data_IF_656642892790
#
_entry.id   IF_656642892790
#
_cell.length_a   1.000
_cell.length_b   1.000
_cell.length_c   1.000
_cell.angle_alpha   90.00
_cell.angle_beta   90.00
_cell.angle_gamma   90.00
#
_symmetry.space_group_name_H-M   'P 1'
#
loop_
_entity.id
_entity.type
_entity.pdbx_description
1 polymer ?
#
# COMPACT_ATOMS: atom_id res chain seq x y z
N UNK A 1 42.15 -7.34 35.91
CA UNK A 1 41.07 -8.30 35.05
C UNK A 1 40.35 -9.19 36.17
N UNK A 2 38.85 -8.89 36.25
CA UNK A 2 38.36 -9.56 37.26
C UNK A 2 38.29 -10.97 36.91
N UNK A 3 37.75 -11.26 38.23
CA UNK A 3 37.94 -12.94 38.55
C UNK A 3 36.45 -13.58 37.66
N UNK A 4 35.47 -12.72 37.64
CA UNK A 4 34.76 -12.98 37.18
C UNK A 4 34.42 -13.11 35.55
N UNK A 5 35.46 -12.22 34.86
CA UNK A 5 35.79 -12.41 33.30
C UNK A 5 37.09 -13.62 33.17
N UNK A 6 37.42 -14.15 33.82
CA UNK A 6 38.23 -15.32 33.71
C UNK A 6 37.50 -16.55 33.92
N UNK A 7 36.34 -16.69 35.17
CA UNK A 7 35.58 -17.36 35.28
C UNK A 7 34.75 -17.81 33.61
N UNK A 8 34.39 -16.53 33.44
CA UNK A 8 33.13 -16.62 32.11
C UNK A 8 34.08 -17.27 31.13
N UNK A 9 34.96 -16.68 31.12
CA UNK A 9 36.04 -17.03 29.28
C UNK A 9 36.03 -19.25 29.48
N UNK A 10 36.39 -19.47 30.33
CA UNK A 10 36.64 -20.76 31.13
C UNK A 10 35.44 -21.57 31.01
N UNK A 11 34.45 -21.18 30.71
CA UNK A 11 32.67 -21.87 30.87
C UNK A 11 32.27 -21.36 29.33
N UNK A 12 32.45 -20.75 28.37
CA UNK A 12 31.74 -20.52 27.58
C UNK A 12 31.81 -21.81 26.62
N UNK A 13 30.36 -22.19 26.40
CA UNK A 13 30.18 -23.02 25.22
C UNK A 13 29.69 -22.75 23.67
N UNK A 14 31.13 -22.44 22.96
CA UNK A 14 30.98 -21.46 21.47
C UNK A 14 30.12 -22.03 20.94
N UNK A 15 29.37 -23.07 20.94
CA UNK A 15 28.48 -23.89 20.37
C UNK A 15 26.99 -23.69 20.05
N UNK A 16 27.16 -23.50 21.76
CA UNK A 16 25.45 -22.58 22.35
C UNK A 16 25.53 -21.13 21.79
N UNK A 17 26.58 -20.72 22.13
CA UNK A 17 26.38 -18.91 21.82
C UNK A 17 26.46 -18.79 20.23
N UNK A 18 26.69 -19.59 19.77
CA UNK A 18 26.84 -19.36 18.23
C UNK A 18 25.52 -19.92 17.61
N UNK A 19 24.72 -21.24 17.82
CA UNK A 19 23.80 -21.55 17.34
C UNK A 19 22.31 -20.42 18.10
N UNK A 20 22.68 -19.38 19.07
CA UNK A 20 22.09 -18.82 19.68
C UNK A 20 21.86 -17.22 18.70
N UNK A 21 23.69 -16.94 18.23
CA UNK A 21 23.83 -16.24 17.13
C UNK A 21 23.15 -16.46 16.01
N UNK A 22 23.46 -17.03 15.30
CA UNK A 22 22.13 -18.03 14.30
C UNK A 22 20.86 -17.61 14.19
N UNK A 23 20.30 -18.14 15.52
CA UNK A 23 19.19 -17.99 15.69
C UNK A 23 18.43 -16.45 15.65
N UNK A 24 19.10 -15.86 16.42
CA UNK A 24 18.83 -14.26 16.49
C UNK A 24 19.02 -13.68 15.37
N UNK A 25 20.38 -13.67 14.25
CA UNK A 25 19.91 -13.69 13.22
C UNK A 25 19.21 -13.55 12.25
N UNK A 26 18.74 -14.90 11.96
CA UNK A 26 18.22 -15.23 11.32
C UNK A 26 16.44 -14.47 11.23
N UNK A 27 16.06 -14.68 12.55
CA UNK A 27 15.45 -14.04 13.40
C UNK A 27 14.71 -12.44 12.99
N UNK A 28 15.87 -11.81 13.45
CA UNK A 28 15.87 -10.22 13.21
C UNK A 28 16.66 -9.91 11.56
N UNK A 29 16.74 -11.18 10.94
CA UNK A 29 16.47 -10.83 9.24
C UNK A 29 15.55 -10.62 8.62
N UNK A 30 14.57 -11.67 9.20
CA UNK A 30 13.61 -11.71 8.21
C UNK A 30 12.49 -10.70 8.79
N UNK A 31 12.52 -10.06 10.02
CA UNK A 31 12.27 -9.43 10.76
C UNK A 31 12.38 -7.53 9.57
N UNK A 32 13.64 -7.67 9.58
CA UNK A 32 13.87 -5.91 8.90
C UNK A 32 13.72 -6.49 7.33
N UNK A 33 14.22 -7.54 6.81
CA UNK A 33 13.67 -7.60 5.24
C UNK A 33 12.57 -7.79 5.34
N UNK A 34 11.55 -7.98 5.65
CA UNK A 34 9.79 -8.11 5.37
C UNK A 34 9.42 -6.83 5.60
N UNK A 35 9.90 -6.25 6.78
CA UNK A 35 9.85 -4.42 6.82
C UNK A 35 10.29 -3.65 5.92
N UNK A 36 11.49 -3.64 5.42
CA UNK A 36 12.08 -3.10 4.80
C UNK A 36 11.64 -3.27 3.29
N UNK A 37 11.22 -4.67 2.94
CA UNK A 37 10.65 -5.10 1.30
C UNK A 37 9.29 -4.48 1.25
N UNK A 38 8.40 -4.68 2.72
CA UNK A 38 7.16 -4.10 2.44
C UNK A 38 7.61 -2.52 2.13
N UNK A 39 8.33 -2.06 2.54
CA UNK A 39 8.68 -0.10 2.27
C UNK A 39 9.15 -0.05 0.95
N UNK A 40 10.11 -0.83 0.53
CA UNK A 40 10.32 -0.48 -1.01
C UNK A 40 9.41 -0.72 -1.69
N UNK A 41 8.72 -1.49 -1.94
CA UNK A 41 7.64 -2.63 -2.76
C UNK A 41 6.15 -1.85 -2.56
N UNK A 42 5.78 -0.89 -1.53
CA UNK A 42 4.74 -0.14 -1.05
C UNK A 42 4.23 1.32 -2.37
N UNK A 43 5.27 1.96 -2.33
CA UNK A 43 4.98 2.78 -3.61
C UNK A 43 4.74 1.95 -5.05
N UNK A 44 5.44 0.96 -5.67
CA UNK A 44 4.55 0.28 -6.55
C UNK A 44 3.05 0.08 -6.10
N UNK A 45 2.58 0.16 -5.04
CA UNK A 45 1.20 -0.07 -5.04
C UNK A 45 0.64 1.07 -4.81
N UNK A 46 1.20 2.05 -4.30
CA UNK A 46 0.78 3.14 -4.08
C UNK A 46 0.64 4.58 -4.96
N UNK A 47 1.71 4.44 -6.29
CA UNK A 47 2.01 5.75 -6.67
C UNK A 47 0.88 6.00 -7.48
N UNK A 48 0.88 7.17 -7.83
CA UNK A 48 -0.39 7.40 -8.68
C UNK A 48 -0.78 6.65 -10.09
N UNK A 49 0.43 6.17 -10.38
CA UNK A 49 0.17 5.49 -12.20
C UNK A 49 0.07 3.98 -11.37
N UNK A 50 -0.13 3.75 -10.28
CA UNK A 50 0.30 1.79 -10.21
C UNK A 50 -1.62 1.77 -10.45
N UNK A 51 -1.60 0.62 -10.95
CA UNK A 51 -2.66 -0.53 -11.14
C UNK A 51 -3.40 -1.08 -10.19
N UNK A 52 -2.96 -1.13 -9.34
CA UNK A 52 -2.68 -1.83 -7.73
C UNK A 52 -3.25 -0.74 -6.84
N UNK A 53 -4.11 0.47 -6.94
CA UNK A 53 -4.76 1.48 -5.88
C UNK A 53 -5.78 1.44 -5.52
N UNK A 54 -5.94 0.86 -4.24
CA UNK A 54 -7.49 1.07 -3.37
C UNK A 54 -8.43 -0.17 -4.17
N UNK A 55 -8.79 -1.02 -3.15
CA UNK A 55 -9.59 -2.01 -3.04
C UNK A 55 -11.16 -1.35 -3.92
N UNK A 56 -11.59 -0.96 -5.27
CA UNK A 56 -12.99 -0.18 -5.62
C UNK A 56 -12.93 -0.99 -6.63
N UNK A 57 -14.31 -1.80 -7.06
CA UNK A 57 -15.04 -2.27 -7.45
C UNK A 57 -15.90 -1.57 -8.49
N UNK A 58 -15.87 -1.23 -10.30
CA UNK A 58 -17.19 -0.92 -10.72
C UNK A 58 -17.77 -1.71 -11.28
N UNK A 59 -19.19 -1.40 -10.73
CA UNK A 59 -20.27 -2.14 -10.50
C UNK A 59 -21.10 -1.83 -11.74
N UNK A 60 -21.63 -2.67 -12.72
CA UNK A 60 -22.93 -2.78 -13.89
C UNK A 60 -23.70 -3.93 -13.45
N UNK A 61 -25.21 -3.19 -14.26
CA UNK A 61 -25.20 -4.43 -14.23
C UNK A 61 -25.16 -5.70 -15.78
N UNK A 62 -25.55 -6.97 -15.66
CA UNK A 62 -24.95 -7.73 -16.47
C UNK A 62 -25.97 -7.48 -17.81
N UNK A 63 -25.73 -6.50 -18.86
CA UNK A 63 -26.40 -6.96 -20.42
C UNK A 63 -26.87 -8.42 -21.33
N UNK A 64 -28.21 -8.82 -20.76
CA UNK A 64 -28.21 -10.20 -21.22
C UNK A 64 -28.89 -9.77 -22.37
N UNK A 65 -29.04 -10.65 -23.65
CA UNK A 65 -30.37 -10.25 -24.68
C UNK A 65 -31.34 -10.57 -23.99
N UNK A 66 -31.61 -11.57 -22.91
CA UNK A 66 -33.05 -11.27 -22.33
C UNK A 66 -33.37 -9.87 -21.61
N UNK A 67 -32.45 -9.39 -21.37
CA UNK A 67 -32.86 -8.02 -20.44
C UNK A 67 -32.96 -6.91 -22.00
N UNK A 68 -32.59 -6.71 -22.97
CA UNK A 68 -32.69 -5.84 -24.07
C UNK A 68 -34.26 -6.13 -24.57
N UNK A 69 -34.70 -7.50 -24.48
CA UNK A 69 -36.15 -7.81 -24.90
C UNK A 69 -37.19 -7.45 -23.72
N UNK A 70 -36.99 -7.72 -22.78
CA UNK A 70 -37.74 -7.53 -21.20
C UNK A 70 -38.01 -6.30 -21.21
N UNK A 71 -36.76 -5.11 -21.57
CA UNK A 71 -36.96 -3.77 -21.34
C UNK A 71 -36.51 -3.26 -19.51
N UNK A 72 -35.92 -4.48 -18.89
CA UNK A 72 -35.47 -4.10 -17.89
C UNK A 72 -34.48 -3.26 -17.71
N UNK A 73 -34.59 -2.19 -16.85
CA UNK A 73 -33.45 -1.08 -16.65
C UNK A 73 -31.79 -1.38 -16.56
N UNK A 74 -31.01 -0.84 -17.12
CA UNK A 74 -29.51 -0.90 -16.82
C UNK A 74 -28.97 -0.12 -15.63
N UNK A 75 -29.67 0.58 -15.33
CA UNK A 75 -30.02 1.31 -14.23
C UNK A 75 -30.33 0.96 -12.60
N UNK A 76 -29.28 1.87 -11.82
CA UNK A 76 -29.57 1.50 -10.01
C UNK A 76 -30.46 1.69 -9.19
N UNK A 77 -31.76 1.54 -9.21
CA UNK A 77 -32.25 2.37 -8.14
C UNK A 77 -32.06 2.56 -6.80
N UNK A 78 -32.42 3.52 -6.31
CA UNK A 78 -31.99 3.96 -5.16
C UNK A 78 -32.12 2.42 -3.84
N UNK A 79 -33.17 1.71 -3.69
CA UNK A 79 -32.97 1.05 -2.93
C UNK A 79 -32.11 -0.21 -3.44
N UNK A 80 -31.58 -0.80 -4.64
CA UNK A 80 -30.71 -1.20 -4.79
C UNK A 80 -29.22 -0.93 -4.69
N UNK A 81 -28.67 0.48 -4.33
CA UNK A 81 -27.95 1.22 -3.68
C UNK A 81 -27.53 0.86 -2.81
N UNK A 82 -28.65 1.03 -2.06
CA UNK A 82 -28.96 1.07 -0.56
C UNK A 82 -28.71 -0.58 0.26
N UNK A 83 -29.27 -1.50 -0.57
CA UNK A 83 -29.11 -2.52 -0.95
C UNK A 83 -27.69 -3.22 -0.51
N UNK A 84 -26.98 -2.46 -1.86
CA UNK A 84 -25.41 -3.06 -2.12
C UNK A 84 -24.75 -2.45 -1.18
N UNK A 85 -25.05 -1.14 -0.97
CA UNK A 85 -24.49 -0.23 0.66
C UNK A 85 -24.62 -1.10 1.92
N UNK A 86 -25.00 -1.91 2.45
CA UNK A 86 -25.39 -2.78 3.43
C UNK A 86 -24.93 -4.30 3.57
N UNK A 87 -23.80 -4.00 2.49
CA UNK A 87 -23.19 -5.63 2.30
C UNK A 87 -22.09 -5.22 3.27
N UNK A 88 -21.66 -6.60 4.15
CA UNK A 88 -20.64 -6.75 4.97
C UNK A 88 -18.79 -5.94 4.48
N UNK A 89 -18.87 -6.58 3.04
CA UNK A 89 -17.76 -6.35 2.03
C UNK A 89 -17.43 -4.97 1.91
N UNK A 90 -18.84 -3.99 1.35
CA UNK A 90 -18.81 -2.40 1.37
C UNK A 90 -18.23 -1.43 2.67
N UNK A 91 -17.41 -0.58 2.07
CA UNK A 91 -16.88 0.18 3.07
C UNK A 91 -17.46 1.68 2.29
N UNK A 92 -17.92 1.86 1.05
CA UNK A 92 -18.15 2.83 0.53
C UNK A 92 -18.91 2.88 -0.47
N UNK A 93 -19.91 3.82 -1.27
CA UNK A 93 -20.33 3.49 -2.96
C UNK A 93 -20.41 5.08 -3.01
N UNK A 94 -19.91 4.52 -4.16
CA UNK A 94 -20.15 5.91 -5.09
C UNK A 94 -20.84 5.98 -6.15
N UNK A 95 -21.38 6.63 -6.99
CA UNK A 95 -22.19 6.78 -8.03
C UNK A 95 -21.89 7.39 -9.05
N UNK A 96 -21.85 6.97 -10.15
CA UNK A 96 -21.66 7.57 -11.81
C UNK A 96 -22.96 8.84 -11.97
N UNK A 97 -22.73 9.87 -11.88
CA UNK A 97 -23.64 10.82 -12.69
C UNK A 97 -22.82 10.98 -14.16
N UNK A 98 -23.86 10.73 -14.93
CA UNK A 98 -23.36 11.04 -16.62
C UNK A 98 -24.30 12.10 -17.33
N UNK A 99 -23.48 12.50 -18.31
CA UNK A 99 -24.23 13.67 -19.14
C UNK A 99 -25.60 13.42 -19.69
N UNK A 100 -26.53 13.90 -19.55
CA UNK A 100 -27.91 13.77 -20.54
C UNK A 100 -28.18 14.19 -21.69
N UNK A 101 -26.88 14.85 -22.25
CA UNK A 101 -26.65 16.04 -23.21
C UNK A 101 -25.64 15.55 -23.77
N UNK A 102 -25.77 15.56 -25.28
CA UNK A 102 -24.54 15.48 -26.34
C UNK A 102 -23.51 16.29 -26.25
N UNK A 103 -22.37 15.75 -26.11
CA UNK A 103 -21.23 16.58 -25.87
C UNK A 103 -20.42 16.71 -26.91
N UNK A 104 -20.08 17.13 -28.12
CA UNK A 104 -19.08 17.36 -28.95
C UNK A 104 -17.52 17.78 -28.31
N UNK A 105 -16.30 16.97 -28.55
CA UNK A 105 -15.12 17.43 -28.39
C UNK A 105 -14.13 17.63 -29.13
N UNK A 106 -13.41 18.67 -28.77
CA UNK A 106 -12.22 18.32 -29.97
C UNK A 106 -10.58 18.67 -29.04
N UNK A 107 -10.12 17.33 -28.78
CA UNK A 107 -8.78 17.74 -28.52
C UNK A 107 -7.67 18.03 -29.38
N UNK A 108 -6.76 18.56 -29.19
CA UNK A 108 -5.70 18.93 -29.65
C UNK A 108 -4.46 19.07 -28.79
N UNK A 109 -3.18 18.61 -29.37
CA UNK A 109 -2.03 18.37 -28.80
C UNK A 109 -0.91 19.75 -29.83
N UNK A 110 -0.60 20.96 -28.86
CA UNK A 110 0.57 22.19 -29.60
C UNK A 110 -0.16 22.70 -30.75
N UNK A 111 -1.81 22.88 -31.15
CA UNK A 111 -2.36 23.13 -32.58
C UNK A 111 -2.62 21.54 -33.32
N UNK A 112 -2.34 20.67 -32.95
CA UNK A 112 -2.59 19.48 -33.85
C UNK A 112 -4.39 18.69 -33.43
N UNK A 113 -5.26 18.68 -33.98
CA UNK A 113 -6.35 18.38 -33.71
C UNK A 113 -5.75 16.34 -33.96
N UNK A 114 -6.50 16.33 -32.27
CA UNK A 114 -5.71 14.73 -32.16
C UNK A 114 -7.52 13.73 -32.17
N UNK A 115 -8.04 14.57 -31.17
CA UNK A 115 -9.47 13.80 -32.03
C UNK A 115 -10.53 15.01 -31.90
N UNK A 116 -11.69 14.80 -32.90
CA UNK A 116 -12.89 14.92 -32.93
C UNK A 116 -13.91 14.23 -32.72
N UNK A 117 -14.75 14.32 -31.89
CA UNK A 117 -16.36 12.94 -31.38
C UNK A 117 -16.84 13.67 -30.10
N UNK A 118 -18.44 13.02 -30.53
CA UNK A 118 -18.88 13.10 -29.48
C UNK A 118 -18.37 12.11 -27.94
N UNK A 119 -18.50 12.60 -27.13
CA UNK A 119 -17.78 12.38 -25.81
C UNK A 119 -18.98 12.46 -24.44
N UNK A 120 -18.70 11.57 -23.74
CA UNK A 120 -19.63 11.74 -22.84
C UNK A 120 -19.07 11.94 -21.41
N UNK A 121 -18.88 12.57 -20.40
CA UNK A 121 -18.20 13.03 -19.28
C UNK A 121 -19.36 12.26 -18.41
N UNK A 122 -18.31 12.08 -16.71
CA UNK A 122 -19.17 11.33 -16.17
C UNK A 122 -18.47 11.87 -14.78
N UNK A 123 -18.98 12.20 -13.59
CA UNK A 123 -18.68 12.66 -12.56
C UNK A 123 -19.03 11.39 -11.36
N UNK A 124 -18.00 11.50 -10.41
CA UNK A 124 -18.12 10.52 -9.17
C UNK A 124 -17.75 11.39 -7.88
N UNK A 125 -17.99 10.92 -6.65
CA UNK A 125 -17.64 11.26 -5.84
C UNK A 125 -16.04 11.92 -5.47
N UNK A 126 -15.61 12.80 -5.20
CA UNK A 126 -14.64 13.44 -4.78
C UNK A 126 -13.67 12.42 -4.11
N UNK A 127 -14.13 11.46 -3.24
CA UNK A 127 -13.40 10.70 -2.11
C UNK A 127 -12.79 9.34 -3.35
N UNK A 128 -13.82 9.59 -4.34
CA UNK A 128 -13.11 7.89 -5.48
C UNK A 128 -12.13 8.70 -6.38
N UNK A 129 -12.05 9.81 -6.44
CA UNK A 129 -10.92 10.77 -7.47
C UNK A 129 -9.26 10.19 -7.12
N UNK A 130 -8.70 9.81 -8.30
CA UNK A 130 -7.53 9.61 -7.77
C UNK A 130 -6.03 10.64 -7.97
N UNK A 131 -6.86 11.40 -8.76
CA UNK A 131 -5.90 12.65 -8.89
C UNK A 131 -5.96 13.59 -7.89
N UNK A 132 -5.12 14.84 -7.30
CA UNK A 132 -4.93 16.00 -6.54
C UNK A 132 -6.34 16.61 -6.84
N UNK A 133 -6.84 17.05 -5.98
CA UNK A 133 -8.11 18.11 -6.33
C UNK A 133 -8.17 19.34 -6.08
N UNK A 134 -6.89 20.15 -6.04
CA UNK A 134 -6.25 21.44 -5.72
C UNK A 134 -6.91 22.46 -6.69
N UNK A 135 -7.55 21.90 -7.97
CA UNK A 135 -8.16 22.72 -9.25
C UNK A 135 -9.15 22.40 -9.64
N UNK A 136 -9.92 21.15 -8.78
CA UNK A 136 -11.13 20.44 -9.15
C UNK A 136 -12.54 20.87 -8.68
N UNK A 137 -12.65 22.43 -8.99
CA UNK A 137 -13.69 23.42 -8.83
C UNK A 137 -14.31 23.47 -9.97
N UNK A 138 -15.65 23.92 -10.11
CA UNK A 138 -16.20 24.30 -11.03
C UNK A 138 -17.59 25.75 -10.09
N UNK A 139 -17.29 26.54 -10.84
CA UNK A 139 -18.09 27.70 -10.57
C UNK A 139 -19.36 27.85 -11.79
N UNK A 140 -20.51 27.48 -11.54
CA UNK A 140 -21.67 28.24 -12.51
C UNK A 140 -21.23 29.63 -13.40
N UNK A 141 -21.03 29.66 -14.70
CA UNK A 141 -20.98 30.83 -15.30
C UNK A 141 -19.22 30.86 -15.81
N UNK A 142 -18.63 29.94 -15.07
CA UNK A 142 -17.09 30.04 -15.67
C UNK A 142 -16.97 28.92 -16.89
N UNK A 143 -16.49 29.56 -17.51
CA UNK A 143 -16.15 29.33 -19.39
C UNK A 143 -15.03 27.98 -19.50
N UNK A 144 -14.38 27.63 -18.25
CA UNK A 144 -13.27 26.90 -17.82
C UNK A 144 -13.88 26.22 -17.29
N UNK A 145 -13.95 24.28 -17.76
CA UNK A 145 -13.65 23.04 -16.95
C UNK A 145 -12.98 22.64 -16.81
N UNK A 146 -12.68 21.93 -15.41
CA UNK A 146 -11.74 20.74 -14.66
C UNK A 146 -11.93 19.63 -15.94
N UNK A 147 -10.89 19.09 -15.84
CA UNK A 147 -10.87 17.89 -16.28
C UNK A 147 -9.57 17.19 -15.86
N UNK A 148 -10.68 15.57 -15.75
CA UNK A 148 -9.47 14.67 -15.63
C UNK A 148 -9.70 13.15 -16.43
N UNK A 149 -8.64 13.22 -17.61
CA UNK A 149 -8.64 12.49 -18.79
C UNK A 149 -8.15 10.76 -18.33
N UNK A 150 -8.55 9.57 -18.96
CA UNK A 150 -8.17 8.20 -18.58
C UNK A 150 -6.54 8.34 -19.03
N UNK A 151 -5.96 7.96 -17.83
CA UNK A 151 -4.77 7.41 -18.73
C UNK A 151 -4.10 6.67 -20.04
N UNK A 152 -5.03 5.86 -20.17
CA UNK A 152 -5.69 4.80 -21.72
C UNK A 152 -5.63 5.94 -22.75
N UNK A 153 -6.44 7.15 -22.97
CA UNK A 153 -6.18 7.81 -24.07
C UNK A 153 -5.15 8.47 -24.17
N UNK A 154 -3.90 8.48 -23.10
CA UNK A 154 -2.66 9.49 -23.15
C UNK A 154 -1.81 8.67 -23.36
N UNK A 155 -1.82 6.97 -23.29
CA UNK A 155 -1.04 6.22 -23.76
C UNK A 155 -1.17 5.44 -25.19
N UNK A 156 -2.65 6.13 -25.51
CA UNK A 156 -3.39 5.68 -27.27
C UNK A 156 -2.59 6.53 -27.78
N UNK A 157 -2.44 7.81 -27.50
CA UNK A 157 -1.87 9.39 -27.98
C UNK A 157 -0.52 9.00 -28.22
N UNK A 158 0.54 8.72 -27.38
CA UNK A 158 2.11 8.53 -26.92
C UNK A 158 2.56 7.07 -27.79
N UNK A 159 1.94 5.96 -27.81
CA UNK A 159 2.20 4.95 -28.54
C UNK A 159 1.69 5.02 -29.91
N UNK A 160 0.58 5.19 -30.14
CA UNK A 160 -0.21 4.99 -31.44
C UNK A 160 -0.26 7.01 -32.24
N UNK A 161 -0.83 7.44 -31.72
CA UNK A 161 -0.73 9.30 -32.80
C UNK A 161 0.37 9.31 -32.53
N UNK A 162 1.19 10.09 -31.58
CA UNK A 162 2.31 10.71 -31.48
C UNK A 162 3.43 10.16 -32.25
N UNK A 163 3.61 9.27 -32.28
CA UNK A 163 4.91 8.26 -33.01
C UNK A 163 4.32 8.15 -34.57
N UNK A 164 3.41 8.20 -35.21
CA UNK A 164 3.01 8.01 -36.54
C UNK A 164 3.25 9.52 -37.17
N UNK A 165 3.23 10.73 -36.35
CA UNK A 165 2.70 12.26 -36.36
C UNK A 165 4.49 12.68 -36.32
N UNK A 166 5.36 12.25 -35.70
CA UNK A 166 6.55 12.92 -35.33
C UNK A 166 6.09 14.03 -34.16
N UNK A 167 5.22 13.81 -32.93
CA UNK A 167 4.65 14.98 -32.50
C UNK A 167 4.96 14.47 -31.03
N UNK A 168 5.46 15.08 -30.15
CA UNK A 168 6.36 15.01 -28.79
C UNK A 168 5.19 14.13 -27.97
N UNK A 169 5.51 13.16 -27.31
CA UNK A 169 4.96 12.71 -26.07
C UNK A 169 4.65 13.47 -24.90
N UNK A 170 3.27 13.33 -24.54
CA UNK A 170 2.58 13.73 -23.04
C UNK A 170 2.83 13.53 -21.89
N UNK A 171 3.47 13.86 -20.98
CA UNK A 171 3.89 13.26 -19.46
C UNK A 171 2.70 14.24 -18.99
N UNK A 172 2.73 13.98 -17.01
CA UNK A 172 2.10 14.85 -16.47
C UNK A 172 2.02 16.13 -16.11
N UNK A 173 3.57 16.32 -16.18
CA UNK A 173 4.40 17.71 -16.71
C UNK A 173 3.87 18.60 -17.97
N UNK A 174 3.61 18.20 -18.60
CA UNK A 174 2.68 18.77 -20.21
C UNK A 174 1.37 18.50 -20.35
N UNK A 175 0.49 18.72 -19.62
CA UNK A 175 -0.81 18.47 -19.60
C UNK A 175 -1.23 19.86 -19.84
N UNK A 176 -0.43 20.89 -19.66
CA UNK A 176 -0.65 22.02 -20.35
C UNK A 176 -0.91 22.35 -21.98
N UNK A 177 -0.25 21.31 -22.49
CA UNK A 177 0.04 21.12 -23.92
C UNK A 177 -1.26 21.03 -24.56
N UNK A 178 -2.35 20.26 -23.72
CA UNK A 178 -3.79 19.89 -24.17
C UNK A 178 -4.28 20.45 -24.49
N UNK A 179 -4.86 20.96 -25.52
CA UNK A 179 -5.75 21.75 -26.04
C UNK A 179 -7.40 21.08 -25.88
N UNK A 180 -8.81 21.25 -25.11
CA UNK A 180 -9.49 20.52 -25.00
C UNK A 180 -10.73 21.52 -25.03
N UNK A 181 -11.72 21.39 -26.51
CA UNK A 181 -12.44 22.37 -26.32
C UNK A 181 -13.97 21.73 -26.56
N UNK A 182 -14.74 21.73 -25.49
CA UNK A 182 -16.23 21.54 -25.71
C UNK A 182 -17.25 22.24 -25.88
N UNK A 183 -18.04 21.43 -26.90
CA UNK A 183 -19.10 21.98 -27.55
C UNK A 183 -20.43 21.20 -27.10
N UNK A 184 -21.35 21.68 -26.42
CA UNK A 184 -22.64 21.56 -25.54
C UNK A 184 -23.51 22.10 -26.55
N UNK A 185 -24.46 21.04 -27.36
CA UNK A 185 -25.99 21.87 -27.95
C UNK A 185 -26.75 20.91 -27.68
N UNK A 186 -27.93 21.18 -26.86
CA UNK A 186 -29.10 20.62 -26.08
C UNK A 186 -29.98 21.77 -25.88
N UNK A 187 -31.63 21.09 -26.21
CA UNK A 187 -32.69 22.50 -25.65
C UNK A 187 -33.05 23.44 -26.54
N UNK A 188 -32.15 23.36 -28.03
CA UNK A 188 -32.18 24.98 -28.51
C UNK A 188 -30.89 25.88 -28.31
N UNK A 189 -29.83 25.63 -26.92
CA UNK A 189 -28.42 26.35 -26.43
C UNK A 189 -27.71 25.51 -26.93
N UNK A 190 -26.53 26.47 -27.56
CA UNK A 190 -25.20 26.09 -28.04
C UNK A 190 -24.65 26.72 -27.28
N UNK A 191 -23.67 25.99 -26.43
CA UNK A 191 -22.30 26.93 -25.42
C UNK A 191 -21.53 25.90 -26.16
N UNK A 192 -19.79 27.01 -25.83
CA UNK A 192 -18.76 26.06 -25.42
C UNK A 192 -17.72 26.91 -24.54
N UNK A 193 -17.28 25.14 -24.06
CA UNK A 193 -16.47 25.48 -22.70
C UNK A 193 -15.09 25.44 -23.32
N UNK A 194 -14.05 25.45 -22.54
CA UNK A 194 -12.72 25.37 -22.19
C UNK A 194 -12.48 24.05 -21.17
N UNK A 195 -11.73 23.00 -21.44
CA UNK A 195 -11.42 22.22 -20.83
C UNK A 195 -9.92 21.79 -20.18
N UNK A 196 -9.72 22.47 -19.63
CA UNK A 196 -8.42 22.01 -18.67
C UNK A 196 -8.01 21.22 -18.16
N UNK A 197 -7.53 20.06 -18.76
CA UNK A 197 -6.81 19.00 -17.75
C UNK A 197 -5.87 19.18 -17.35
N UNK A 198 -6.30 18.65 -15.90
CA UNK A 198 -5.83 19.22 -14.39
C UNK A 198 -5.13 17.40 -13.83
N UNK A 199 -5.27 16.41 -14.79
CA UNK A 199 -4.96 15.08 -14.60
C UNK A 199 -5.15 14.10 -15.07
N UNK A 200 -4.75 12.81 -15.14
CA UNK A 200 -4.83 11.19 -15.74
C UNK A 200 -5.20 10.69 -14.80
N UNK A 201 -6.46 9.90 -14.79
CA UNK A 201 -6.94 8.44 -13.99
C UNK A 201 -6.29 7.60 -14.63
N UNK A 202 -5.79 6.93 -13.93
CA UNK A 202 -5.04 5.22 -13.63
C UNK A 202 -6.71 4.11 -13.31
N UNK A 203 -7.17 4.68 -12.68
CA UNK A 203 -8.52 4.23 -12.23
C UNK A 203 -9.71 4.22 -12.89
N UNK A 204 -10.12 5.64 -13.29
CA UNK A 204 -11.55 5.88 -14.07
C UNK A 204 -11.17 5.94 -15.97
N UNK A 205 -11.48 4.80 -15.97
CA UNK A 205 -11.62 5.08 -17.54
C UNK A 205 -12.55 5.53 -18.52
N UNK A 206 -12.36 6.90 -17.86
CA UNK A 206 -13.66 7.55 -18.15
C UNK A 206 -12.94 8.89 -18.35
N UNK A 207 -14.14 10.02 -19.19
CA UNK A 207 -13.40 11.54 -18.69
C UNK A 207 -14.24 12.42 -17.61
N UNK A 208 -13.83 12.68 -16.58
CA UNK A 208 -13.87 13.06 -15.54
C UNK A 208 -14.35 14.55 -15.56
N UNK A 209 -15.39 15.08 -14.91
CA UNK A 209 -15.42 16.39 -14.84
C UNK A 209 -15.73 17.10 -13.36
N UNK A 210 -16.27 17.85 -12.56
CA UNK A 210 -16.76 18.22 -11.21
C UNK A 210 -18.15 17.87 -11.07
N UNK A 211 -18.49 17.39 -9.96
CA UNK A 211 -19.99 17.40 -9.81
C UNK A 211 -20.78 18.28 -9.62
N UNK A 212 -19.92 19.65 -9.47
CA UNK A 212 -20.83 21.18 -9.36
C UNK A 212 -21.11 21.53 -10.66
N UNK A 213 -20.24 20.78 -12.18
CA UNK A 213 -20.32 20.86 -13.53
C UNK A 213 -21.30 20.37 -14.08
N UNK A 214 -21.29 19.31 -13.74
CA UNK A 214 -22.10 17.82 -13.68
C UNK A 214 -23.97 18.13 -13.72
N UNK A 215 -23.81 18.55 -12.16
CA UNK A 215 -25.59 19.04 -11.70
C UNK A 215 -25.86 20.26 -12.19
N UNK A 216 -25.17 21.13 -12.68
CA UNK A 216 -25.32 22.26 -13.31
C UNK A 216 -25.71 22.20 -14.31
N UNK A 217 -24.81 21.54 -15.73
CA UNK A 217 -25.06 21.74 -16.94
C UNK A 217 -26.25 20.47 -16.97
N UNK A 218 -26.54 19.21 -16.37
CA UNK A 218 -27.38 18.88 -16.60
C UNK A 218 -29.12 19.27 -16.12
N UNK A 219 -28.66 20.61 -15.77
CA UNK A 219 -29.86 20.89 -14.85
C UNK A 219 -30.41 22.00 -16.03
N UNK A 220 -29.29 22.43 -16.55
CA UNK A 220 -29.39 23.42 -17.79
C UNK A 220 -29.47 23.12 -19.06
N UNK A 221 -28.96 22.04 -19.63
CA UNK A 221 -29.23 21.32 -21.00
C UNK A 221 -29.99 20.08 -21.23
N UNK A 222 -30.23 19.50 -20.22
CA UNK A 222 -31.29 18.48 -20.14
C UNK A 222 -32.50 18.25 -18.44
N UNK A 223 -33.16 19.25 -18.48
CA UNK A 223 -33.79 19.52 -17.41
C UNK A 223 -35.00 18.53 -16.97
N UNK A 224 -35.51 17.90 -18.57
CA UNK A 224 -36.49 17.01 -17.98
C UNK A 224 -36.03 15.28 -18.06
N UNK A 225 -34.76 15.28 -17.80
CA UNK A 225 -34.06 14.25 -18.07
C UNK A 225 -33.43 13.67 -16.37
N UNK A 226 -33.76 12.63 -16.05
CA UNK A 226 -32.83 12.47 -14.63
C UNK A 226 -32.65 10.59 -14.90
N UNK A 227 -31.73 9.99 -15.13
CA UNK A 227 -31.23 8.99 -15.59
C UNK A 227 -30.89 8.87 -13.80
N UNK A 228 -31.22 7.11 -13.37
CA UNK A 228 -30.57 6.73 -12.50
C UNK A 228 -29.48 6.10 -12.86
N UNK A 229 -28.13 6.17 -12.01
CA UNK A 229 -26.88 5.44 -12.41
C UNK A 229 -26.52 4.28 -12.67
N UNK A 230 -25.97 4.12 -14.29
CA UNK A 230 -25.52 2.72 -14.71
C UNK A 230 -24.48 1.92 -13.99
N UNK A 231 -23.41 2.84 -13.55
CA UNK A 231 -22.58 2.06 -12.58
C UNK A 231 -22.36 2.97 -11.69
N UNK A 232 -21.79 1.89 -10.68
CA UNK A 232 -21.66 2.34 -9.25
C UNK A 232 -20.08 2.15 -9.32
N UNK A 233 -19.46 3.10 -8.34
CA UNK A 233 -18.02 2.48 -7.62
C UNK A 233 -18.06 2.55 -5.79
N UNK A 234 -17.75 1.11 -6.00
CA UNK A 234 -17.44 0.33 -4.74
C UNK A 234 -16.11 0.20 -3.88
N UNK A 235 -16.07 0.85 -2.77
CA UNK A 235 -14.96 0.68 -1.83
C UNK A 235 -14.87 -0.56 -0.99
N UNK A 236 -13.99 -2.01 -1.03
CA UNK A 236 -14.39 -3.16 -0.56
C UNK A 236 -13.29 -3.04 0.42
N UNK A 237 -13.89 -4.18 1.11
CA UNK A 237 -12.53 -4.63 2.44
C UNK A 237 -11.38 -5.35 2.07
N UNK A 238 -12.19 -6.44 1.03
CA UNK A 238 -11.09 -7.87 1.21
C UNK A 238 -11.30 -7.99 -0.83
N UNK A 239 -10.89 -7.28 -1.91
CA UNK A 239 -11.46 -8.21 -2.99
C UNK A 239 -10.99 -9.50 -3.27
N UNK A 240 -10.51 -10.25 -2.42
CA UNK A 240 -10.43 -11.99 -3.02
C UNK A 240 -11.97 -12.54 -2.00
N UNK A 241 -12.83 -11.56 -0.96
CA UNK A 241 -13.63 -12.23 -0.67
C UNK A 241 -14.52 -12.84 -2.03
N UNK A 242 -15.01 -14.32 -1.59
CA UNK A 242 -15.87 -14.88 -2.42
C UNK A 242 -17.24 -14.75 -2.37
N UNK A 243 -17.51 -14.07 -1.12
CA UNK A 243 -18.80 -13.41 -0.18
C UNK A 243 -19.12 -12.30 -1.96
N UNK A 244 -18.13 -11.82 -2.40
CA UNK A 244 -18.46 -10.53 -3.64
C UNK A 244 -19.26 -11.28 -4.79
N UNK A 245 -17.93 -12.26 -5.23
CA UNK A 245 -18.41 -12.86 -6.69
C UNK A 245 -19.62 -13.70 -6.49
N UNK A 246 -19.64 -14.01 -5.37
CA UNK A 246 -21.44 -14.85 -5.40
C UNK A 246 -22.38 -13.91 -5.40
N UNK A 247 -22.29 -12.85 -4.38
CA UNK A 247 -23.19 -11.33 -4.73
C UNK A 247 -23.58 -11.10 -5.95
N UNK A 248 -22.60 -10.63 -6.75
CA UNK A 248 -22.41 -9.99 -8.26
C UNK A 248 -23.47 -11.13 -9.56
N UNK A 249 -23.11 -12.72 -9.11
CA UNK A 249 -23.40 -13.44 -9.77
C UNK A 249 -24.69 -13.40 -10.04
N UNK A 250 -25.41 -13.93 -8.12
CA UNK A 250 -26.85 -13.85 -7.43
C UNK A 250 -28.03 -13.04 -8.09
N UNK A 251 -26.91 -11.49 -8.00
CA UNK A 251 -27.82 -10.11 -8.79
C UNK A 251 -27.85 -10.23 -9.88
N UNK A 252 -26.89 -10.41 -10.65
CA UNK A 252 -26.96 -10.54 -12.02
C UNK A 252 -25.69 -9.14 -11.96
N UNK A 253 -24.89 -8.81 -11.34
CA UNK A 253 -24.06 -7.61 -11.83
C UNK A 253 -23.24 -8.36 -11.98
N UNK A 254 -22.12 -7.55 -12.93
CA UNK A 254 -20.57 -7.73 -13.69
C UNK A 254 -19.49 -6.39 -13.22
N UNK A 255 -18.68 -6.59 -12.80
CA UNK A 255 -17.35 -5.95 -12.55
C UNK A 255 -16.43 -5.89 -13.92
N UNK A 256 -15.61 -4.60 -14.27
CA UNK A 256 -14.35 -4.93 -14.49
C UNK A 256 -13.74 -6.01 -14.21
N UNK A 257 -13.15 -6.88 -15.02
CA UNK A 257 -13.08 -8.31 -14.33
C UNK A 257 -11.50 -8.17 -14.33
N UNK A 258 -10.59 -7.78 -14.85
CA UNK A 258 -9.05 -7.24 -15.23
C UNK A 258 -8.90 -6.22 -13.95
N UNK A 259 -9.61 -5.69 -13.37
CA UNK A 259 -9.41 -4.94 -12.09
C UNK A 259 -9.79 -5.57 -10.77
N UNK A 260 -10.39 -6.49 -10.91
CA UNK A 260 -10.83 -7.57 -9.90
C UNK A 260 -9.59 -8.62 -9.72
N UNK A 261 -8.94 -9.23 -10.77
CA UNK A 261 -7.93 -9.55 -10.44
C UNK A 261 -6.58 -9.38 -9.91
N UNK A 262 -6.24 -7.87 -10.29
CA UNK A 262 -5.47 -7.28 -10.35
C UNK A 262 -5.54 -7.31 -8.63
N UNK A 263 -6.81 -5.99 -8.33
CA UNK A 263 -6.88 -6.32 -6.66
C UNK A 263 -6.72 -7.49 -5.64
N UNK A 264 -7.04 -9.10 -6.38
CA UNK A 264 -7.00 -9.53 -5.65
C UNK A 264 -5.66 -10.30 -5.39
N UNK A 265 -4.65 -9.78 -6.73
CA UNK A 265 -3.26 -10.21 -6.59
C UNK A 265 -2.88 -9.57 -5.26
N UNK A 266 -3.09 -8.05 -5.35
CA UNK A 266 -2.29 -7.19 -4.41
C UNK A 266 -2.89 -7.55 -3.21
N UNK A 267 -3.93 -7.80 -2.98
CA UNK A 267 -4.52 -8.74 -1.34
C UNK A 267 -3.35 -9.52 -1.07
N UNK A 268 -3.54 -10.60 -1.75
CA UNK A 268 -2.67 -11.69 -1.44
C UNK A 268 -1.58 -11.42 -1.67
N UNK A 269 -0.51 -10.42 -2.04
CA UNK A 269 0.95 -10.44 -1.60
C UNK A 269 0.82 -9.26 -0.26
N UNK A 270 0.10 -8.50 -0.16
CA UNK A 270 -0.23 -7.85 1.00
C UNK A 270 -0.27 -9.07 2.33
N UNK A 271 -1.48 -10.12 2.48
CA UNK A 271 -1.29 -11.47 3.03
C UNK A 271 0.16 -11.81 2.98
N UNK A 272 0.79 -12.39 2.12
CA UNK A 272 1.57 -13.06 1.88
C UNK A 272 3.20 -12.43 2.79
N UNK A 273 3.39 -10.95 2.60
CA UNK A 273 4.06 -9.92 3.32
C UNK A 273 3.89 -9.88 4.82
N UNK A 274 2.76 -10.20 5.13
CA UNK A 274 2.29 -10.24 6.68
C UNK A 274 2.24 -11.33 7.38
N UNK A 275 2.26 -12.54 6.51
CA UNK A 275 2.99 -13.69 6.83
C UNK A 275 3.82 -14.05 7.33
N UNK A 276 4.86 -13.51 6.38
CA UNK A 276 6.24 -13.31 6.78
C UNK A 276 6.74 -12.37 7.62
N UNK A 277 6.15 -11.16 8.24
CA UNK A 277 6.88 -10.46 9.13
C UNK A 277 6.10 -11.38 10.65
N UNK A 278 5.25 -12.38 10.42
CA UNK A 278 4.92 -12.59 11.49
C UNK A 278 5.47 -13.73 11.77
N UNK A 279 6.12 -14.48 10.71
CA UNK A 279 6.90 -15.85 11.03
C UNK A 279 8.28 -15.13 11.76
N UNK A 280 9.01 -14.24 11.25
CA UNK A 280 9.87 -13.60 11.58
C UNK A 280 10.16 -13.14 13.00
N UNK A 281 9.05 -12.69 13.31
CA UNK A 281 8.34 -12.21 14.82
C UNK A 281 8.55 -13.21 15.58
N UNK A 282 7.95 -14.24 15.26
CA UNK A 282 7.98 -15.82 15.88
C UNK A 282 9.44 -16.05 16.24
N UNK A 283 10.14 -16.31 14.67
CA UNK A 283 11.63 -16.71 15.22
C UNK A 283 12.63 -15.94 16.16
N UNK A 284 12.03 -14.50 16.03
CA UNK A 284 13.05 -13.81 16.71
C UNK A 284 12.06 -13.78 18.51
N UNK A 285 11.28 -14.13 18.93
CA UNK A 285 10.94 -14.41 19.88
C UNK A 285 11.44 -15.75 20.44
N UNK A 286 11.33 -16.95 19.66
CA UNK A 286 11.99 -17.93 20.27
C UNK A 286 13.64 -17.73 20.05
N UNK A 287 14.10 -16.98 19.58
CA UNK A 287 15.49 -16.96 19.67
C UNK A 287 15.97 -15.88 21.03
N UNK A 288 14.93 -15.07 21.21
CA UNK A 288 15.27 -14.41 22.87
C UNK A 288 15.33 -15.75 23.84
N UNK A 289 14.13 -16.58 23.85
CA UNK A 289 14.41 -17.27 24.83
C UNK A 289 15.37 -18.60 24.79
N UNK A 290 15.85 -19.08 23.41
CA UNK A 290 16.98 -19.58 23.28
C UNK A 290 18.08 -18.74 24.30
N UNK A 291 18.79 -18.13 23.46
CA UNK A 291 19.69 -16.99 24.60
C UNK A 291 19.37 -17.17 25.94
N UNK A 292 18.04 -16.64 26.72
CA UNK A 292 17.54 -16.70 27.93
C UNK A 292 17.89 -18.01 28.58
N UNK A 293 17.80 -18.91 28.16
CA UNK A 293 17.82 -20.49 28.35
C UNK A 293 19.90 -20.35 28.61
N UNK A 294 20.67 -20.17 27.62
CA UNK A 294 21.97 -20.31 27.25
C UNK A 294 22.49 -19.95 28.32
N UNK A 295 21.89 -18.60 29.19
CA UNK A 295 22.38 -17.77 29.78
C UNK A 295 22.57 -18.25 30.92
N UNK A 296 21.05 -18.56 31.66
CA UNK A 296 20.88 -19.14 32.52
C UNK A 296 20.77 -20.71 32.63
N UNK A 297 21.61 -21.65 31.60
CA UNK A 297 22.24 -22.80 32.17
C UNK A 297 23.99 -22.37 32.63
N UNK A 298 24.46 -21.02 32.10
CA UNK A 298 25.68 -20.88 32.13
C UNK A 298 26.08 -20.33 33.20
N UNK A 299 25.15 -19.24 33.91
CA UNK A 299 24.83 -19.00 35.04
C UNK A 299 24.63 -19.94 36.31
N UNK A 300 23.95 -20.91 36.03
CA UNK A 300 23.40 -22.64 36.73
C UNK A 300 25.16 -23.01 36.99
N UNK A 301 25.54 -22.94 35.88
CA UNK A 301 26.88 -24.03 35.77
C UNK A 301 28.05 -23.50 36.61
N UNK A 302 27.87 -22.10 36.67
CA UNK A 302 28.91 -21.42 37.56
C UNK A 302 28.37 -21.03 38.99
N UNK A 303 27.04 -21.87 39.45
CA UNK A 303 26.43 -21.06 40.57
C UNK A 303 27.41 -20.58 41.62
N UNK A 304 27.93 -22.40 42.02
CA UNK A 304 28.75 -22.48 43.08
C UNK A 304 30.17 -21.20 43.41
N UNK A 305 30.60 -20.75 42.00
CA UNK A 305 31.65 -19.77 42.24
C UNK A 305 31.28 -18.07 42.19
N UNK A 306 30.06 -18.17 41.65
CA UNK A 306 29.29 -16.94 41.53
C UNK A 306 28.60 -16.72 43.05
N UNK A 307 28.52 -17.63 43.73
CA UNK A 307 27.61 -17.89 44.90
C UNK A 307 29.28 -17.03 45.98
N UNK A 308 30.28 -17.83 46.00
CA UNK A 308 31.22 -17.93 46.90
C UNK A 308 32.08 -16.14 46.57
N UNK A 309 32.23 -15.57 45.19
CA UNK A 309 32.08 -14.39 44.78
C UNK A 309 31.18 -13.10 45.67
N UNK A 310 30.20 -13.59 45.82
CA UNK A 310 29.32 -12.60 46.21
C UNK A 310 29.16 -12.68 47.97
N UNK A 311 29.73 -14.36 48.34
CA UNK A 311 30.05 -14.34 50.17
C UNK A 311 31.58 -13.16 50.24
N UNK A 312 32.37 -13.22 49.25
CA UNK A 312 34.06 -12.67 49.71
C UNK A 312 33.37 -11.11 49.23
N UNK A 313 32.12 -10.61 49.31
CA UNK A 313 31.59 -9.30 49.31
C UNK A 313 31.48 -8.74 47.79
N UNK A 314 31.38 -9.33 46.61
CA UNK A 314 30.83 -8.39 45.23
C UNK A 314 29.95 -8.04 45.33
N UNK A 315 28.97 -7.64 44.60
CA UNK A 315 28.18 -6.93 44.86
C UNK A 315 27.11 -7.84 43.16
N UNK A 316 25.89 -8.32 43.38
CA UNK A 316 25.20 -8.86 42.26
C UNK A 316 25.26 -8.13 41.06
N UNK A 317 25.44 -7.27 41.30
CA UNK A 317 25.50 -6.25 39.85
C UNK A 317 27.27 -6.10 39.01
N UNK A 318 27.92 -6.26 39.74
CA UNK A 318 28.99 -6.75 39.22
C UNK A 318 29.73 -8.01 38.82
N UNK A 319 28.61 -8.61 39.51
CA UNK A 319 28.80 -10.05 39.43
C UNK A 319 27.84 -10.72 37.60
N UNK A 320 27.17 -9.95 38.00
CA UNK A 320 26.16 -9.85 36.46
C UNK A 320 26.77 -9.63 35.52
N UNK A 321 27.49 -8.50 35.60
CA UNK A 321 28.19 -7.16 34.06
C UNK A 321 28.70 -7.89 33.22
N UNK A 322 29.88 -8.74 33.52
CA UNK A 322 30.25 -9.54 32.14
C UNK A 322 28.85 -10.37 31.55
N UNK A 323 28.14 -11.09 31.92
CA UNK A 323 27.62 -11.72 31.28
C UNK A 323 26.20 -10.84 30.43
N UNK A 324 25.89 -9.44 30.52
CA UNK A 324 25.38 -8.54 30.35
C UNK A 324 26.36 -8.36 29.16
N UNK A 325 27.49 -7.71 29.49
CA UNK A 325 28.07 -7.13 28.29
C UNK A 325 28.29 -8.42 27.19
N UNK A 326 28.77 -9.55 27.46
CA UNK A 326 28.90 -10.33 26.38
C UNK A 326 27.87 -10.46 25.43
N UNK A 327 26.63 -10.53 26.18
CA UNK A 327 25.27 -10.56 25.59
C UNK A 327 24.87 -9.21 24.77
N UNK A 328 25.22 -7.80 25.11
CA UNK A 328 25.06 -6.99 24.44
C UNK A 328 25.88 -6.83 23.50
N UNK A 329 27.28 -7.22 23.59
CA UNK A 329 28.49 -7.66 22.18
C UNK A 329 27.42 -8.41 21.19
N UNK A 330 27.15 -9.39 21.92
CA UNK A 330 26.95 -10.53 20.64
C UNK A 330 25.65 -10.00 20.17
N UNK A 331 24.52 -9.46 20.50
CA UNK A 331 23.49 -8.68 19.92
C UNK A 331 23.63 -7.55 19.28
N UNK A 332 25.04 -6.61 19.28
CA UNK A 332 25.71 -5.97 18.45
C UNK A 332 26.28 -6.39 17.34
N UNK A 333 26.75 -7.44 16.92
CA UNK A 333 27.13 -8.09 16.34
C UNK A 333 26.68 -8.69 15.24
N UNK A 334 25.30 -9.31 15.81
CA UNK A 334 24.31 -10.22 15.09
C UNK A 334 23.25 -8.61 14.53
N UNK A 335 23.24 -7.92 15.19
CA UNK A 335 22.55 -6.40 14.48
C UNK A 335 23.34 -5.99 13.04
N UNK A 336 24.48 -5.92 13.14
CA UNK A 336 25.62 -5.02 12.26
C UNK A 336 25.57 -5.97 10.89
N UNK A 337 25.71 -7.63 10.91
CA UNK A 337 25.73 -8.68 10.11
C UNK A 337 24.25 -8.27 9.45
N UNK A 338 23.72 -8.25 10.49
CA UNK A 338 22.02 -8.15 9.81
C UNK A 338 21.42 -6.86 8.72
N UNK A 339 22.47 -5.98 9.15
CA UNK A 339 22.19 -4.56 8.25
C UNK A 339 22.97 -5.45 6.95
N UNK A 340 24.22 -5.43 7.13
CA UNK A 340 25.14 -6.03 5.70
C UNK A 340 24.59 -6.88 5.06
N UNK A 341 23.47 -7.79 5.61
CA UNK A 341 23.01 -9.10 4.76
C UNK A 341 21.89 -8.20 4.13
N UNK A 342 21.10 -7.30 4.76
CA UNK A 342 19.87 -6.66 4.14
C UNK A 342 20.15 -5.30 3.47
N UNK A 343 21.22 -4.80 3.87
CA UNK A 343 21.89 -4.17 2.28
C UNK A 343 22.02 -4.74 1.17
N UNK A 344 22.87 -5.82 1.01
CA UNK A 344 22.78 -6.79 0.01
C UNK A 344 21.84 -7.26 -0.72
N UNK A 345 20.67 -7.76 -0.11
CA UNK A 345 19.37 -8.02 -0.70
C UNK A 345 18.66 -7.30 -0.96
N UNK A 346 19.07 -6.26 -0.34
CA UNK A 346 17.55 -4.84 -0.38
C UNK A 346 18.35 -4.56 -2.28
N UNK A 347 19.68 -4.25 -2.06
CA UNK A 347 20.60 -4.10 -3.54
C UNK A 347 20.31 -4.83 -4.80
N UNK A 348 19.92 -6.19 -4.20
CA UNK A 348 19.49 -7.36 -5.20
C UNK A 348 18.31 -7.27 -5.49
N UNK A 349 17.14 -6.95 -4.74
CA UNK A 349 16.08 -7.22 -5.54
C UNK A 349 15.19 -5.32 -5.75
N UNK A 350 15.93 -4.39 -5.89
CA UNK A 350 15.89 -3.23 -5.99
C UNK A 350 16.03 -3.34 -7.10
N UNK A 351 17.36 -3.73 -8.21
CA UNK A 351 17.42 -4.13 -9.09
C UNK A 351 16.53 -4.97 -9.90
N UNK A 352 15.83 -5.72 -9.83
CA UNK A 352 14.50 -6.46 -10.66
C UNK A 352 13.61 -5.41 -10.06
N UNK A 353 13.49 -4.84 -9.16
CA UNK A 353 11.91 -3.47 -8.96
C UNK A 353 12.14 -2.31 -10.29
N UNK A 354 13.04 -1.62 -10.12
CA UNK A 354 13.60 -0.50 -10.94
C UNK A 354 13.95 -1.59 -12.41
N UNK A 355 13.74 -2.19 -12.90
CA UNK A 355 13.55 -2.79 -14.21
C UNK A 355 12.43 -3.05 -14.58
N UNK A 356 11.72 -3.30 -13.86
CA UNK A 356 10.17 -3.56 -13.85
C UNK A 356 8.96 -2.18 -14.14
N UNK A 357 10.20 -1.21 -13.13
CA UNK A 357 8.94 -0.24 -12.39
C UNK A 357 10.27 1.46 -12.39
N UNK A 358 10.87 1.64 -13.83
CA UNK A 358 12.09 2.61 -13.77
C UNK A 358 11.76 3.78 -12.95
N UNK A 359 10.25 4.34 -12.41
CA UNK A 359 9.95 5.50 -12.33
C UNK A 359 9.74 5.62 -10.70
N UNK A 360 10.37 4.24 -10.02
CA UNK A 360 10.01 4.47 -8.69
C UNK A 360 10.95 4.96 -7.91
N UNK A 361 10.77 5.90 -7.09
CA UNK A 361 11.35 6.27 -5.71
C UNK A 361 12.33 5.46 -4.96
N UNK A 362 13.23 5.34 -5.16
CA UNK A 362 14.60 4.43 -4.26
C UNK A 362 13.96 4.66 -2.66
N UNK A 363 13.57 3.72 -2.31
CA UNK A 363 13.26 4.10 -0.58
C UNK A 363 14.42 4.26 0.23
N UNK A 364 14.73 5.00 1.22
CA UNK A 364 15.24 4.75 2.42
C UNK A 364 15.85 3.51 3.26
N UNK A 365 17.33 2.90 3.56
CA UNK A 365 17.08 2.31 4.61
C UNK A 365 17.00 2.52 6.15
N UNK A 366 16.49 3.96 6.17
CA UNK A 366 17.11 4.53 7.31
C UNK A 366 15.48 3.50 8.35
N UNK A 367 14.27 3.49 7.42
CA UNK A 367 13.15 2.60 8.38
C UNK A 367 13.67 1.31 9.18
N UNK A 368 14.18 0.58 8.25
CA UNK A 368 14.50 -0.72 8.76
C UNK A 368 16.36 -0.68 9.88
N UNK A 369 16.85 0.72 9.37
CA UNK A 369 17.46 0.95 10.61
C UNK A 369 17.04 1.08 11.80
N UNK A 370 16.24 2.36 11.74
CA UNK A 370 15.63 2.19 13.12
C UNK A 370 14.88 0.89 13.66
N UNK A 371 14.20 0.46 13.15
CA UNK A 371 13.69 -0.69 13.43
C UNK A 371 14.67 -1.81 13.73
N UNK A 372 15.42 -2.20 13.62
CA UNK A 372 17.12 -2.57 14.10
C UNK A 372 17.35 -2.37 15.22
N UNK A 373 17.40 -0.89 15.31
CA UNK A 373 17.87 0.18 16.60
C UNK A 373 16.54 -0.41 17.99
N UNK A 374 15.51 -0.22 17.80
CA UNK A 374 14.03 -0.65 18.65
C UNK A 374 14.38 -2.14 18.92
N UNK A 375 14.25 -2.82 17.99
CA UNK A 375 14.56 -4.83 18.38
C UNK A 375 15.75 -4.94 19.27
N UNK A 376 17.20 -4.22 19.07
CA UNK A 376 18.52 -4.52 19.57
C UNK A 376 17.99 -3.63 21.42
N UNK A 377 17.68 -2.50 21.06
CA UNK A 377 17.48 -2.18 22.89
C UNK A 377 16.54 -2.95 23.51
N UNK A 378 14.98 -3.25 23.27
CA UNK A 378 14.40 -4.19 23.45
C UNK A 378 14.96 -5.38 24.29
N UNK A 379 15.46 -5.92 23.08
CA UNK A 379 15.89 -7.28 23.52
C UNK A 379 17.39 -7.13 24.21
N UNK A 380 18.40 -5.96 24.52
CA UNK A 380 18.96 -5.98 25.41
C UNK A 380 18.33 -5.65 26.93
N UNK A 381 17.62 -4.68 26.78
CA UNK A 381 17.06 -4.31 28.18
C UNK A 381 16.30 -5.84 28.55
N UNK A 382 15.81 -6.53 27.80
CA UNK A 382 15.07 -8.09 28.07
C UNK A 382 16.47 -8.97 28.99
N UNK A 383 17.34 -9.07 28.23
CA UNK A 383 18.25 -9.74 28.42
C UNK A 383 19.00 -9.22 29.82
N UNK A 384 19.10 -7.96 30.25
CA UNK A 384 19.77 -7.03 31.43
C UNK A 384 19.42 -7.28 32.69
N UNK A 385 17.44 -7.61 32.19
CA UNK A 385 16.54 -7.73 33.44
C UNK A 385 16.79 -9.28 33.69
N UNK A 386 16.62 -9.88 33.04
CA UNK A 386 16.71 -11.43 32.77
C UNK A 386 17.96 -12.31 33.08
N UNK A 387 18.88 -11.33 33.30
CA UNK A 387 20.56 -12.02 33.67
C UNK A 387 20.53 -11.34 35.28
N UNK A 388 19.87 -9.91 35.88
CA UNK A 388 20.17 -9.64 37.01
C UNK A 388 19.25 -10.56 37.81
N UNK A 389 17.95 -10.74 37.29
CA UNK A 389 16.89 -11.27 38.04
C UNK A 389 17.45 -12.69 38.32
N UNK A 390 18.09 -13.47 37.28
CA UNK A 390 18.87 -14.64 37.80
C UNK A 390 19.99 -14.70 38.88
N UNK A 391 21.11 -13.61 38.80
CA UNK A 391 22.09 -13.84 39.99
C UNK A 391 21.62 -13.30 40.75
N UNK A 392 20.42 -12.52 41.25
CA UNK A 392 19.44 -12.18 42.24
C UNK A 392 19.23 -13.50 43.18
N UNK A 393 18.60 -14.33 42.36
CA UNK A 393 18.17 -15.30 42.70
C UNK A 393 19.20 -16.69 43.44
N UNK A 394 20.45 -16.30 42.84
CA UNK A 394 21.20 -17.25 44.12
C UNK A 394 21.41 -16.41 45.11
N UNK A 395 21.37 -15.29 44.75
CA UNK A 395 21.51 -14.57 46.35
C UNK A 395 20.81 -14.23 47.30
N UNK A 396 19.16 -15.00 46.70
CA UNK A 396 18.23 -14.75 47.97
C UNK A 396 18.11 -16.29 48.45
N UNK A 397 18.79 -17.09 47.63
CA UNK A 397 18.68 -18.56 48.26
C UNK A 397 18.99 -19.18 49.48
N UNK A 398 19.98 -17.48 50.21
CA UNK A 398 20.88 -18.25 51.55
C UNK A 398 20.04 -17.47 52.61
N UNK A 399 19.13 -16.30 52.62
CA UNK A 399 18.04 -15.51 53.23
C UNK A 399 17.43 -16.61 53.39
#
# INVERSE_FOLDING_TARGET
MNLVWKLLRQHISIPQFAGFAFANLFGMLIVLFGFQFYKDVLPVFTQQDSFMKADYLIMSKKIGMGNTISGRSNTFSGSEIDEIGDQKFVKKIGKFTSTEYKVDAQMGVNGVNVLNSELFFESVPDGFVDVPLKDWKYTPGTQEVPIILPRTYINMYNFGFAQSHSLPKISDGLMGMIDFNIQIQAGGKKEQFKGKVIGFSSRLNTILVPQAFMDWSNQEFAPNQKSDPNRLIVEVGNPGDEDITKYLDDNGYEVETDKLDAEKTTYFLRMMVSMVMIIGLVISVLSFYILMLSIYLLVQKNSSKLENLLLIGYSPNNVAKPYQVLTIALNIVVLIIAWIILFFLRDYYMGFIETLFPDIDEGTMLPAIALGLLLFLIVSILNIVAIRRKVMSIWQRKE
#
